data_IF_654586285827
#
_entry.id   IF_654586285827
#
_cell.length_a   1.000
_cell.length_b   1.000
_cell.length_c   1.000
_cell.angle_alpha   90.00
_cell.angle_beta   90.00
_cell.angle_gamma   90.00
#
_symmetry.space_group_name_H-M   'P 1'
#
loop_
_entity.id
_entity.type
_entity.pdbx_description
1 polymer ?
#
# COMPACT_ATOMS: atom_id res chain seq x y z
N UNK A 1 -4.54 -14.59 -17.87
CA UNK A 1 -4.39 -13.11 -16.70
C UNK A 1 -3.86 -13.86 -15.27
N UNK A 2 -3.23 -12.85 -15.06
CA UNK A 2 -2.99 -13.63 -13.64
C UNK A 2 -3.50 -12.68 -12.28
N UNK A 3 -5.27 -12.30 -12.90
CA UNK A 3 -5.63 -11.81 -11.73
C UNK A 3 -7.40 -12.81 -12.39
N UNK A 4 -7.58 -13.35 -10.90
CA UNK A 4 -8.97 -13.89 -10.85
C UNK A 4 -10.67 -13.01 -10.51
N UNK A 5 -11.56 -13.76 -11.14
CA UNK A 5 -12.80 -12.89 -10.33
C UNK A 5 -13.68 -13.90 -10.28
N UNK A 6 -14.49 -13.81 -9.08
CA UNK A 6 -15.58 -14.65 -8.65
C UNK A 6 -16.21 -14.13 -8.49
N UNK A 7 -17.54 -14.38 -8.11
CA UNK A 7 -19.03 -13.97 -7.66
C UNK A 7 -19.55 -15.06 -6.74
N UNK A 8 -19.50 -14.52 -5.86
CA UNK A 8 -20.15 -16.01 -4.49
C UNK A 8 -21.59 -15.10 -3.91
N UNK A 9 -22.55 -16.62 -4.29
CA UNK A 9 -23.85 -15.98 -3.82
C UNK A 9 -24.25 -16.25 -2.42
N UNK A 10 -24.34 -15.35 -1.35
CA UNK A 10 -25.21 -15.73 0.20
C UNK A 10 -26.44 -16.45 0.40
N UNK A 11 -26.66 -16.10 1.36
CA UNK A 11 -27.68 -17.58 1.84
C UNK A 11 -29.26 -16.05 1.26
N UNK A 12 -28.77 -14.72 1.47
CA UNK A 12 -30.03 -13.82 1.01
C UNK A 12 -30.29 -13.93 -0.57
N UNK A 13 -29.71 -14.14 -1.55
CA UNK A 13 -29.23 -14.28 -2.78
C UNK A 13 -28.14 -13.00 -3.32
N UNK A 14 -27.88 -12.28 -2.10
CA UNK A 14 -26.73 -10.91 -2.49
C UNK A 14 -25.50 -11.78 -2.89
N UNK A 15 -24.64 -11.38 -3.79
CA UNK A 15 -23.38 -11.64 -4.39
C UNK A 15 -22.11 -11.00 -3.67
N UNK A 16 -20.93 -11.68 -3.38
CA UNK A 16 -20.12 -10.87 -3.03
C UNK A 16 -19.09 -11.16 -4.08
N UNK A 17 -18.36 -10.01 -4.69
CA UNK A 17 -16.72 -10.26 -5.57
C UNK A 17 -15.62 -10.07 -5.13
N UNK A 18 -15.04 -10.98 -5.54
CA UNK A 18 -14.01 -11.51 -5.07
C UNK A 18 -12.66 -10.98 -6.25
N UNK A 19 -11.89 -10.36 -6.03
CA UNK A 19 -10.74 -9.92 -6.48
C UNK A 19 -8.97 -10.37 -6.33
N UNK A 20 -8.29 -11.85 -7.21
CA UNK A 20 -7.51 -12.36 -6.61
C UNK A 20 -6.45 -11.94 -7.43
N UNK A 21 -5.33 -11.45 -6.91
CA UNK A 21 -4.14 -11.36 -7.69
C UNK A 21 -3.68 -12.73 -7.68
N UNK A 22 -3.04 -13.63 -8.92
CA UNK A 22 -2.69 -14.62 -9.21
C UNK A 22 -1.38 -14.47 -9.91
N UNK A 23 -0.48 -13.69 -9.54
CA UNK A 23 0.96 -13.96 -10.12
C UNK A 23 1.93 -14.04 -9.17
N UNK A 24 2.08 -15.49 -8.48
CA UNK A 24 2.47 -15.94 -7.09
C UNK A 24 4.37 -15.40 -7.52
N UNK A 25 4.78 -15.76 -8.29
CA UNK A 25 6.33 -15.81 -8.92
C UNK A 25 6.54 -14.79 -9.00
N UNK A 26 6.01 -13.42 -9.32
CA UNK A 26 6.90 -12.47 -8.93
C UNK A 26 5.88 -11.46 -7.45
N UNK A 27 5.63 -12.49 -6.53
CA UNK A 27 4.97 -11.59 -5.21
C UNK A 27 3.94 -10.77 -6.03
N UNK A 28 3.01 -11.58 -6.66
CA UNK A 28 1.74 -10.29 -7.30
C UNK A 28 1.84 -9.42 -7.28
N UNK A 29 3.28 -9.09 -8.09
CA UNK A 29 3.38 -7.68 -8.88
C UNK A 29 1.95 -7.18 -10.25
N UNK A 30 1.87 -6.11 -10.08
CA UNK A 30 0.82 -5.42 -10.62
C UNK A 30 0.81 -5.36 -12.28
N UNK A 31 0.66 -5.64 -13.09
CA UNK A 31 1.06 -5.29 -14.63
C UNK A 31 -0.47 -4.43 -14.69
N UNK A 32 -0.16 -3.49 -16.19
CA UNK A 32 -0.81 -2.75 -16.49
C UNK A 32 -2.24 -3.78 -17.16
N UNK A 33 -2.04 -4.59 -17.67
CA UNK A 33 -3.18 -5.26 -17.83
C UNK A 33 -3.97 -6.00 -16.54
N UNK A 34 -3.57 -6.20 -15.83
CA UNK A 34 -4.21 -6.61 -14.78
C UNK A 34 -4.55 -5.55 -13.86
N UNK A 35 -3.94 -4.08 -13.83
CA UNK A 35 -5.02 -2.80 -13.53
C UNK A 35 -5.97 -2.78 -14.61
N UNK A 36 -5.79 -2.80 -15.29
CA UNK A 36 -7.03 -2.06 -16.26
C UNK A 36 -8.25 -3.27 -16.06
N UNK A 37 -8.11 -4.78 -16.13
CA UNK A 37 -8.92 -5.40 -15.93
C UNK A 37 -9.67 -5.50 -14.86
N UNK A 38 -8.61 -5.05 -13.59
CA UNK A 38 -9.40 -4.58 -12.14
C UNK A 38 -10.34 -3.71 -12.39
N UNK A 39 -9.88 -2.45 -13.11
CA UNK A 39 -10.70 -1.29 -13.11
C UNK A 39 -11.87 -1.48 -13.39
N UNK A 40 -12.01 -2.37 -14.49
CA UNK A 40 -12.63 -2.29 -15.26
C UNK A 40 -13.72 -3.26 -14.53
N UNK A 41 -13.71 -4.60 -13.68
CA UNK A 41 -14.46 -5.16 -13.12
C UNK A 41 -15.41 -4.73 -11.89
N UNK A 42 -14.23 -4.23 -11.09
CA UNK A 42 -14.39 -2.87 -9.92
C UNK A 42 -15.97 -1.94 -10.52
N UNK A 43 -15.56 -1.40 -11.60
CA UNK A 43 -16.29 -0.17 -12.08
C UNK A 43 -17.98 -1.03 -12.43
N UNK A 44 -17.75 -2.55 -12.53
CA UNK A 44 -18.73 -3.48 -13.41
C UNK A 44 -19.84 -3.97 -11.76
N UNK A 45 -18.79 -4.15 -11.01
CA UNK A 45 -19.60 -4.45 -9.54
C UNK A 45 -20.08 -3.52 -8.98
N UNK A 46 -19.16 -2.43 -8.83
CA UNK A 46 -19.81 -1.16 -8.39
C UNK A 46 -21.40 -0.65 -8.72
N UNK A 47 -21.72 -1.33 -10.32
CA UNK A 47 -23.13 -0.32 -10.53
C UNK A 47 -23.93 -1.74 -11.05
N UNK A 48 -23.74 -3.14 -10.54
CA UNK A 48 -24.18 -4.19 -10.28
C UNK A 48 -25.37 -4.27 -8.91
N UNK A 49 -26.32 -4.10 -8.77
CA UNK A 49 -26.86 -4.00 -7.47
C UNK A 49 -27.01 -5.11 -6.49
N UNK A 50 -26.94 -6.25 -7.32
CA UNK A 50 -26.79 -7.49 -6.41
C UNK A 50 -25.11 -8.09 -5.92
N UNK A 51 -24.00 -6.98 -6.59
CA UNK A 51 -22.86 -7.25 -5.54
C UNK A 51 -23.13 -6.06 -4.86
N UNK A 52 -22.99 -6.79 -3.62
CA UNK A 52 -23.45 -5.97 -2.46
C UNK A 52 -21.78 -5.40 -1.38
N UNK A 53 -20.53 -6.48 -1.50
CA UNK A 53 -19.09 -6.21 -0.77
C UNK A 53 -18.19 -6.70 -2.21
N UNK A 54 -17.26 -6.03 -1.98
CA UNK A 54 -15.96 -6.62 -2.78
C UNK A 54 -14.76 -7.40 -1.83
N UNK A 55 -14.32 -7.97 -2.31
CA UNK A 55 -12.76 -8.27 -1.36
C UNK A 55 -11.92 -8.36 -2.61
N UNK A 56 -11.02 -7.85 -2.13
CA UNK A 56 -9.33 -7.91 -2.67
C UNK A 56 -8.29 -8.71 -2.20
N UNK A 57 -7.68 -9.71 -2.58
CA UNK A 57 -6.82 -10.71 -2.29
C UNK A 57 -6.01 -11.39 -3.04
N UNK A 58 -5.10 -11.67 -2.77
CA UNK A 58 -3.59 -12.14 -3.11
C UNK A 58 -3.45 -13.60 -3.09
N UNK A 59 -3.10 -14.43 -4.46
CA UNK A 59 -2.57 -15.75 -3.93
C UNK A 59 -1.35 -16.26 -3.59
N UNK A 60 -1.47 -17.21 -2.56
CA UNK A 60 -0.41 -17.91 -2.14
C UNK A 60 0.13 -17.46 -0.83
N UNK A 61 1.11 -17.72 -0.21
CA UNK A 61 0.76 -17.76 1.60
C UNK A 61 2.26 -16.03 1.50
N UNK A 62 3.04 -15.64 0.48
CA UNK A 62 4.24 -14.92 0.20
C UNK A 62 3.97 -13.31 0.59
N UNK A 63 2.60 -12.93 -0.50
CA UNK A 63 2.11 -11.36 -0.44
C UNK A 63 0.91 -11.58 -1.24
N UNK A 64 0.36 -10.05 -0.49
CA UNK A 64 -1.00 -9.42 -1.02
C UNK A 64 -0.23 -8.98 -2.18
N UNK A 65 0.63 -8.35 -2.45
CA UNK A 65 1.01 -7.44 -3.70
C UNK A 65 2.43 -6.98 -3.16
N UNK A 66 3.46 -7.08 -4.02
CA UNK A 66 5.01 -6.31 -3.52
C UNK A 66 5.07 -5.31 -4.80
N UNK A 67 4.01 -4.78 -5.50
CA UNK A 67 4.14 -3.09 -5.73
C UNK A 67 3.87 -3.35 -7.48
N UNK A 68 4.15 -2.05 -8.23
CA UNK A 68 3.84 -2.30 -9.65
C UNK A 68 5.16 -3.10 -10.41
N UNK A 69 4.56 -3.94 -11.39
CA UNK A 69 5.47 -4.59 -12.29
C UNK A 69 6.58 -3.39 -12.86
N UNK A 70 7.44 -3.07 -12.37
CA UNK A 70 8.77 -2.17 -12.66
C UNK A 70 9.83 -1.80 -13.55
N UNK A 71 9.98 -3.78 -13.71
CA UNK A 71 11.19 -3.97 -14.98
C UNK A 71 10.81 -3.11 -16.76
N UNK A 72 9.67 -3.67 -16.70
CA UNK A 72 9.06 -3.54 -18.44
C UNK A 72 9.48 -1.43 -18.37
N UNK A 73 9.01 -0.81 -17.03
CA UNK A 73 8.88 0.75 -17.34
C UNK A 73 10.26 0.99 -17.32
N UNK A 74 11.71 0.81 -16.42
CA UNK A 74 12.52 0.71 -16.15
C UNK A 74 13.68 0.15 -17.85
N UNK A 75 13.18 -0.93 -18.56
CA UNK A 75 13.89 -1.21 -19.64
C UNK A 75 13.23 -0.14 -20.65
N UNK A 76 11.67 0.60 -20.87
CA UNK A 76 11.41 1.44 -21.69
C UNK A 76 11.98 2.98 -21.17
N UNK A 77 12.37 3.30 -19.93
CA UNK A 77 12.99 4.42 -20.00
C UNK A 77 14.58 4.61 -20.01
N UNK A 78 14.92 3.40 -20.17
CA UNK A 78 16.50 3.18 -20.70
C UNK A 78 16.55 3.24 -22.22
N UNK A 79 15.47 2.55 -22.55
CA UNK A 79 15.08 3.02 -24.35
C UNK A 79 15.40 4.68 -24.83
N UNK A 80 14.95 5.08 -24.03
CA UNK A 80 14.17 6.74 -24.13
C UNK A 80 14.48 7.84 -23.07
N UNK A 81 16.17 7.67 -23.14
CA UNK A 81 17.00 8.84 -21.70
C UNK A 81 16.21 9.98 -22.10
N UNK A 82 16.01 10.63 -21.04
CA UNK A 82 15.08 11.82 -20.68
C UNK A 82 13.67 12.16 -21.10
N UNK A 83 13.20 11.21 -21.74
CA UNK A 83 12.01 11.39 -22.21
C UNK A 83 11.00 10.74 -21.09
N UNK A 84 9.62 10.98 -21.78
CA UNK A 84 8.30 9.85 -20.80
C UNK A 84 8.23 9.04 -21.49
N UNK A 85 8.56 7.92 -21.43
CA UNK A 85 8.45 6.46 -22.46
C UNK A 85 6.22 6.21 -22.34
N UNK A 86 5.94 6.20 -23.38
CA UNK A 86 4.38 6.11 -23.27
C UNK A 86 4.01 4.59 -21.90
N UNK A 87 4.71 3.96 -22.11
CA UNK A 87 4.09 2.94 -21.59
C UNK A 87 4.34 2.81 -19.82
N UNK A 88 5.36 4.13 -19.54
CA UNK A 88 5.54 4.07 -18.11
C UNK A 88 4.36 5.21 -17.79
N UNK A 89 3.88 6.42 -18.59
CA UNK A 89 2.94 7.31 -18.75
C UNK A 89 1.44 6.69 -18.46
N UNK A 90 1.06 5.58 -19.33
CA UNK A 90 -0.34 4.75 -19.24
C UNK A 90 -0.01 4.22 -18.16
N UNK A 91 0.92 3.41 -17.46
CA UNK A 91 1.08 2.63 -16.55
C UNK A 91 0.68 3.87 -15.17
N UNK A 92 1.62 4.29 -14.96
CA UNK A 92 1.23 5.15 -13.72
C UNK A 92 -0.25 6.11 -13.82
N UNK A 93 -0.80 6.23 -14.90
CA UNK A 93 -2.12 6.65 -15.28
C UNK A 93 -3.36 5.87 -15.10
N UNK A 94 -2.97 4.67 -15.42
CA UNK A 94 -4.05 3.47 -15.32
C UNK A 94 -3.94 3.20 -13.56
N UNK A 95 -2.49 2.97 -12.90
CA UNK A 95 -2.54 2.42 -11.18
C UNK A 95 -3.25 3.53 -10.69
N UNK A 96 -2.81 5.17 -10.50
CA UNK A 96 -3.83 5.90 -9.97
C UNK A 96 -5.09 6.70 -10.15
N UNK A 97 -5.61 6.08 -11.08
CA UNK A 97 -6.80 6.13 -11.28
C UNK A 97 -7.65 4.44 -10.23
N UNK A 98 -6.72 3.62 -10.56
CA UNK A 98 -7.64 2.40 -9.90
C UNK A 98 -7.05 2.76 -8.35
N UNK A 99 -6.18 3.20 -8.07
CA UNK A 99 -6.34 3.60 -6.46
C UNK A 99 -6.91 4.81 -6.29
N UNK A 100 -7.46 6.02 -6.79
CA UNK A 100 -8.31 6.80 -6.87
C UNK A 100 -9.74 6.18 -6.80
N UNK A 101 -10.16 5.24 -7.39
CA UNK A 101 -11.11 4.33 -7.53
C UNK A 101 -11.67 3.62 -6.22
N UNK A 102 -10.68 3.00 -5.82
CA UNK A 102 -10.82 2.54 -4.35
C UNK A 102 -11.24 3.10 -3.24
N UNK A 103 -10.73 4.56 -3.30
CA UNK A 103 -10.77 5.03 -2.43
C UNK A 103 -12.21 5.80 -2.41
N UNK A 104 -12.83 5.87 -3.32
CA UNK A 104 -13.83 6.60 -3.36
C UNK A 104 -15.16 5.05 -3.83
N UNK A 105 -14.62 4.47 -3.67
CA UNK A 105 -15.84 3.30 -4.10
C UNK A 105 -17.39 3.12 -3.03
N UNK A 106 -18.11 2.51 -3.75
CA UNK A 106 -19.53 3.13 -3.36
C UNK A 106 -19.73 2.02 -2.47
N UNK A 107 -19.56 0.21 -2.24
CA UNK A 107 -19.62 -0.24 -1.44
C UNK A 107 -18.71 -0.37 -0.70
N UNK A 108 -19.26 -1.72 0.44
CA UNK A 108 -18.03 -2.20 0.69
C UNK A 108 -16.60 -3.03 0.39
N UNK A 109 -15.71 -2.32 0.44
CA UNK A 109 -14.31 -3.06 -0.28
C UNK A 109 -13.33 -3.36 0.83
N UNK A 110 -13.28 -4.77 0.97
CA UNK A 110 -12.67 -5.43 1.65
C UNK A 110 -11.25 -5.31 0.80
N UNK A 111 -10.10 -5.60 1.86
CA UNK A 111 -8.31 -5.64 1.36
C UNK A 111 -7.78 -6.76 2.04
N UNK A 112 -7.53 -7.88 1.48
CA UNK A 112 -6.72 -8.93 2.41
C UNK A 112 -5.08 -8.86 2.72
N UNK A 113 -4.65 -7.98 3.13
CA UNK A 113 -2.88 -7.40 3.06
C UNK A 113 -2.45 -8.59 4.09
N UNK A 114 -1.94 -9.93 3.22
CA UNK A 114 -0.96 -11.10 4.29
C UNK A 114 0.27 -10.69 3.72
N UNK A 115 1.29 -11.57 4.09
CA UNK A 115 2.28 -11.72 4.05
C UNK A 115 3.11 -9.62 3.26
N UNK A 116 3.77 -10.08 2.09
CA UNK A 116 4.52 -8.73 1.50
C UNK A 116 2.93 -7.56 1.12
N UNK A 117 2.88 -6.37 1.27
CA UNK A 117 2.46 -5.38 1.20
C UNK A 117 3.54 -4.46 0.66
N UNK A 118 3.75 -4.30 -0.67
CA UNK A 118 4.51 -3.14 -0.60
C UNK A 118 4.10 -2.13 -1.93
N UNK A 119 4.61 -1.03 -2.23
CA UNK A 119 4.53 -0.10 -2.71
C UNK A 119 3.05 0.19 -3.82
N UNK A 120 2.80 -0.43 -4.78
CA UNK A 120 1.22 -0.57 -5.22
C UNK A 120 0.17 -1.36 -4.67
N UNK A 121 0.98 -2.33 -3.58
CA UNK A 121 0.43 -3.27 -3.06
C UNK A 121 -0.35 -2.39 -1.68
N UNK A 122 0.65 -1.40 -0.93
CA UNK A 122 -0.09 -0.24 -0.36
C UNK A 122 -0.98 0.39 -1.01
N UNK A 123 -0.83 0.91 -2.34
CA UNK A 123 -2.49 1.56 -2.86
C UNK A 123 -3.63 0.93 -2.98
N UNK A 124 -3.26 -0.13 -3.34
CA UNK A 124 -4.63 -0.99 -3.13
C UNK A 124 -5.39 -1.24 -1.91
N UNK A 125 -4.34 -1.76 -1.10
CA UNK A 125 -4.63 -1.58 0.77
C UNK A 125 -5.11 -0.30 1.37
N UNK A 126 -4.36 0.83 0.92
CA UNK A 126 -5.36 1.99 1.40
C UNK A 126 -6.02 2.43 0.75
N UNK A 127 -6.25 2.16 -0.58
CA UNK A 127 -7.54 2.00 -1.26
C UNK A 127 -8.98 1.81 -0.89
N UNK A 128 -8.88 0.36 0.12
CA UNK A 128 -10.32 -0.19 0.67
C UNK A 128 -10.47 0.02 1.73
N UNK A 129 -11.52 0.00 1.92
CA UNK A 129 -12.49 1.16 3.17
C UNK A 129 -12.43 0.08 4.61
N UNK A 130 -12.36 -1.31 4.22
CA UNK A 130 -11.74 -1.99 5.10
C UNK A 130 -10.37 -3.03 5.04
N UNK A 131 -9.22 -1.98 5.63
CA UNK A 131 -8.00 -2.89 5.32
C UNK A 131 -7.83 -4.02 6.59
N UNK A 132 -7.88 -5.29 6.13
CA UNK A 132 -6.91 -6.44 6.78
C UNK A 132 -6.20 -6.47 7.15
N UNK A 133 -5.32 -6.54 8.05
CA UNK A 133 -3.77 -7.00 8.63
C UNK A 133 -3.77 -8.82 9.00
N UNK A 134 -2.60 -9.46 8.97
CA UNK A 134 -2.41 -10.27 9.20
C UNK A 134 -1.07 -10.99 10.49
N UNK A 135 -0.72 -11.51 11.08
CA UNK A 135 0.19 -12.04 11.93
C UNK A 135 1.90 -12.24 10.76
N UNK A 136 1.12 -12.15 9.09
CA UNK A 136 2.38 -12.20 8.57
C UNK A 136 2.48 -11.14 7.23
N UNK A 137 1.50 -10.58 7.25
CA UNK A 137 1.97 -8.95 7.00
C UNK A 137 3.23 -8.51 7.24
N UNK A 138 3.90 -7.45 6.22
CA UNK A 138 4.98 -6.96 6.07
C UNK A 138 4.85 -5.80 5.05
N UNK A 139 4.34 -4.12 5.59
CA UNK A 139 3.83 -3.20 4.71
C UNK A 139 4.85 -2.57 4.86
N UNK A 140 5.39 -2.11 3.48
CA UNK A 140 6.46 -0.85 3.11
C UNK A 140 6.53 -0.29 2.10
N UNK A 141 6.79 1.22 2.30
CA UNK A 141 7.24 2.00 0.79
C UNK A 141 8.26 2.28 0.51
N UNK A 142 8.48 0.96 -0.16
CA UNK A 142 10.36 0.80 -0.34
C UNK A 142 11.16 1.55 -1.72
N UNK A 143 9.93 2.55 -2.13
CA UNK A 143 10.25 3.51 -3.31
C UNK A 143 11.98 4.01 -3.43
N UNK A 144 12.35 4.27 -2.30
CA UNK A 144 13.74 5.19 -2.07
C UNK A 144 15.10 3.58 -2.36
N UNK A 145 14.76 2.88 -2.54
CA UNK A 145 15.95 1.71 -2.86
C UNK A 145 15.86 1.56 -4.65
N UNK A 146 14.68 2.40 -4.87
CA UNK A 146 14.74 1.62 -6.45
C UNK A 146 14.67 3.27 -7.59
N UNK A 147 14.85 3.85 -6.39
CA UNK A 147 15.15 5.54 -7.56
C UNK A 147 13.88 6.29 -7.65
N UNK A 148 13.11 5.59 -7.04
CA UNK A 148 11.67 5.93 -7.13
C UNK A 148 11.09 6.75 -6.01
N UNK A 149 9.92 7.34 -5.71
CA UNK A 149 9.55 8.06 -4.37
C UNK A 149 8.13 7.07 -3.61
N UNK A 150 7.57 7.21 -2.62
CA UNK A 150 6.08 6.73 -2.26
C UNK A 150 5.25 7.20 -2.79
N UNK A 151 4.67 6.44 -3.64
CA UNK A 151 3.37 7.40 -4.86
C UNK A 151 1.89 6.34 -4.20
N UNK A 152 1.38 6.29 -5.45
CA UNK A 152 -0.44 5.16 -4.80
C UNK A 152 -0.81 5.96 -4.04
N UNK A 153 -0.69 7.34 -3.64
CA UNK A 153 -1.54 7.82 -2.73
C UNK A 153 -0.55 7.95 -1.37
N UNK A 154 0.91 7.88 -1.51
CA UNK A 154 1.27 7.53 -0.05
C UNK A 154 1.53 8.96 0.44
N UNK A 155 2.13 9.63 -0.48
CA UNK A 155 1.98 11.27 0.18
C UNK A 155 0.83 11.69 1.24
N UNK A 156 -0.58 11.37 0.81
CA UNK A 156 -1.81 11.62 1.58
C UNK A 156 -1.67 10.72 3.20
N UNK A 157 -1.36 8.85 2.59
CA UNK A 157 -1.62 8.54 4.23
C UNK A 157 -0.05 8.85 4.64
N UNK A 158 1.16 8.79 4.36
CA UNK A 158 2.03 8.99 5.09
C UNK A 158 2.05 10.08 5.88
N UNK A 159 1.85 11.74 5.25
CA UNK A 159 2.05 12.67 5.55
C UNK A 159 0.69 13.10 7.11
N UNK A 160 -0.23 11.82 7.43
CA UNK A 160 -1.25 11.86 8.17
C UNK A 160 -0.51 11.20 9.19
N UNK A 161 0.43 10.26 9.33
CA UNK A 161 0.87 9.35 10.33
C UNK A 161 1.25 10.07 11.49
N UNK A 162 0.96 10.04 12.95
CA UNK A 162 1.50 10.84 13.70
C UNK A 162 3.21 11.35 14.19
N UNK A 163 3.64 12.78 14.09
CA UNK A 163 4.86 13.19 14.15
C UNK A 163 5.40 13.18 12.91
N UNK A 164 6.83 12.62 13.30
CA UNK A 164 7.68 12.48 11.62
C UNK A 164 7.80 11.23 11.76
N UNK A 165 6.54 10.04 11.64
CA UNK A 165 6.74 8.53 11.70
C UNK A 165 6.45 8.44 9.59
N UNK A 166 5.54 9.21 9.54
CA UNK A 166 5.26 8.69 7.98
C UNK A 166 6.70 9.48 7.24
N UNK A 167 7.42 10.79 7.53
CA UNK A 167 8.65 11.09 7.07
C UNK A 167 9.99 10.03 7.33
N UNK A 168 10.04 9.57 8.42
CA UNK A 168 11.20 8.43 8.78
C UNK A 168 10.77 6.42 7.74
N UNK A 169 9.68 6.66 7.37
CA UNK A 169 9.06 5.89 6.83
C UNK A 169 8.82 5.69 5.60
N UNK A 170 8.96 6.94 4.88
CA UNK A 170 9.14 7.63 3.73
C UNK A 170 10.82 7.57 3.36
N UNK A 171 11.61 7.81 4.04
CA UNK A 171 12.82 8.13 3.81
C UNK A 171 13.30 7.25 3.91
N UNK A 172 13.40 6.15 4.45
CA UNK A 172 13.95 4.65 5.36
C UNK A 172 13.15 3.38 4.34
N UNK A 173 12.17 3.58 3.64
CA UNK A 173 11.52 2.52 3.46
C UNK A 173 11.51 1.11 4.34
N UNK A 174 11.71 1.51 5.55
CA UNK A 174 11.51 0.70 6.54
C UNK A 174 9.66 -0.31 6.65
N UNK A 175 9.89 -1.34 6.91
CA UNK A 175 9.08 -2.57 7.35
C UNK A 175 7.83 -1.91 8.68
N UNK A 176 6.63 -1.95 8.48
CA UNK A 176 5.67 -2.11 9.50
C UNK A 176 5.28 -3.69 9.51
N UNK A 177 4.74 -4.19 10.72
CA UNK A 177 4.30 -5.36 11.11
C UNK A 177 2.69 -5.27 11.15
N UNK A 178 1.40 -6.15 11.17
CA UNK A 178 0.26 -6.01 11.15
C UNK A 178 -0.24 -5.40 12.22
N UNK A 179 0.69 -5.02 13.77
CA UNK A 179 0.08 -4.16 14.87
C UNK A 179 0.59 -2.88 14.59
N UNK A 180 1.38 -2.25 13.86
CA UNK A 180 2.10 -1.00 13.61
C UNK A 180 1.01 -0.50 12.28
N UNK A 181 0.87 -1.17 11.76
CA UNK A 181 -0.66 -1.07 10.38
C UNK A 181 -1.92 -0.57 11.26
N UNK A 182 -2.16 -1.39 12.08
CA UNK A 182 -3.29 -1.00 13.55
C UNK A 182 -2.92 0.45 14.16
N UNK A 183 -2.20 0.89 14.58
CA UNK A 183 -1.47 1.77 15.46
C UNK A 183 -1.16 2.55 14.93
N UNK A 184 -0.87 2.74 13.47
CA UNK A 184 -1.00 3.83 12.78
C UNK A 184 -1.76 4.24 11.80
N UNK A 185 -3.24 3.63 11.98
CA UNK A 185 -4.49 3.60 11.26
C UNK A 185 -4.03 3.72 9.97
N UNK A 186 -3.15 3.16 9.35
CA UNK A 186 -2.81 1.96 8.04
C UNK A 186 -3.51 0.51 7.86
N UNK A 187 -4.63 -0.03 8.45
CA UNK A 187 -5.48 -0.96 8.78
C UNK A 187 -6.28 -0.88 9.73
N UNK A 188 -7.24 -1.55 9.79
CA UNK A 188 -8.85 -1.43 10.60
C UNK A 188 -8.71 -2.70 11.41
N UNK A 189 -8.42 -3.51 10.64
CA UNK A 189 -8.70 -5.04 11.58
C UNK A 189 -7.39 -5.79 11.18
N UNK A 190 -7.19 -7.04 12.50
CA UNK A 190 -6.38 -7.66 12.40
C UNK A 190 -6.68 -9.20 12.51
N UNK A 191 -6.51 -10.19 12.04
CA UNK A 191 -7.23 -11.22 11.39
C UNK A 191 -5.86 -12.16 11.48
N UNK A 192 -6.58 -13.84 11.65
CA UNK A 192 -4.87 -14.59 11.31
C UNK A 192 -4.90 -15.10 9.96
N UNK A 193 -4.24 -15.80 9.53
CA UNK A 193 -3.79 -15.53 7.70
C UNK A 193 -4.97 -17.11 7.52
N UNK A 194 -5.29 -17.72 8.40
CA UNK A 194 -6.21 -18.80 8.24
C UNK A 194 -7.87 -18.17 8.32
N UNK A 195 -7.94 -17.01 8.73
CA UNK A 195 -9.30 -16.69 9.07
C UNK A 195 -9.73 -16.26 7.48
N UNK A 196 -9.48 -16.20 6.30
CA UNK A 196 -9.65 -15.50 5.31
C UNK A 196 -11.28 -16.39 5.02
N UNK A 197 -10.82 -17.72 5.10
CA UNK A 197 -11.74 -18.37 4.98
C UNK A 197 -12.99 -18.33 5.39
N UNK A 198 -13.01 -18.34 6.40
CA UNK A 198 -14.44 -17.90 7.83
C UNK A 198 -14.69 -16.92 7.24
N UNK A 199 -13.81 -15.60 7.13
CA UNK A 199 -14.41 -13.87 6.34
C UNK A 199 -15.36 -14.35 5.62
N UNK A 200 -15.05 -15.15 4.01
CA UNK A 200 -15.63 -15.03 3.19
C UNK A 200 -17.07 -16.00 3.42
N UNK A 201 -17.06 -16.99 4.12
CA UNK A 201 -18.32 -17.67 4.56
C UNK A 201 -19.34 -17.41 5.58
N UNK A 202 -18.59 -16.09 6.51
CA UNK A 202 -18.78 -15.05 7.19
C UNK A 202 -19.95 -14.38 6.69
N UNK A 203 -19.34 -13.44 5.56
CA UNK A 203 -20.33 -12.50 4.43
C UNK A 203 -21.14 -13.14 3.80
N UNK A 204 -21.16 -14.57 3.36
CA UNK A 204 -21.89 -15.27 2.65
C UNK A 204 -23.40 -15.51 3.52
N UNK A 205 -23.00 -15.25 4.79
CA UNK A 205 -24.38 -15.51 5.85
C UNK A 205 -24.91 -14.18 6.22
N UNK A 206 -24.34 -13.09 6.13
CA UNK A 206 -24.74 -11.71 6.20
C UNK A 206 -26.08 -11.27 5.35
N UNK A 207 -27.22 -11.21 6.23
CA UNK A 207 -28.17 -9.98 5.93
C UNK A 207 -27.89 -9.28 5.06
N UNK A 208 -27.75 -8.74 4.36
CA UNK A 208 -27.21 -7.70 3.57
C UNK A 208 -28.54 -6.73 2.87
N UNK A 209 -29.39 -7.06 3.01
CA UNK A 209 -30.97 -6.38 3.08
C UNK A 209 -31.14 -5.48 4.22
N UNK A 210 -30.48 -5.73 5.14
CA UNK A 210 -30.59 -5.22 6.80
C UNK A 210 -29.77 -4.87 7.77
N UNK A 211 -29.73 -3.48 8.34
CA UNK A 211 -28.11 -3.54 9.11
C UNK A 211 -27.13 -3.89 8.34
N UNK A 212 -26.78 -3.98 7.33
CA UNK A 212 -25.59 -3.71 6.76
C UNK A 212 -24.09 -3.67 7.28
N UNK A 213 -24.19 -2.74 7.75
CA UNK A 213 -22.64 -2.06 8.98
C UNK A 213 -22.64 -2.40 9.83
N UNK A 214 -23.42 -2.61 11.02
CA UNK A 214 -23.36 -3.47 11.89
C UNK A 214 -23.02 -4.71 11.96
N UNK A 215 -24.06 -5.43 11.12
CA UNK A 215 -23.71 -6.80 10.72
C UNK A 215 -22.28 -7.36 10.45
N UNK A 216 -21.77 -6.77 9.21
CA UNK A 216 -20.20 -6.47 8.42
C UNK A 216 -18.97 -6.64 9.91
N UNK A 217 -19.91 -5.60 10.82
CA UNK A 217 -18.87 -4.66 11.62
C UNK A 217 -18.38 -5.97 12.77
N UNK A 218 -19.49 -6.35 13.08
CA UNK A 218 -19.88 -7.55 14.11
C UNK A 218 -18.92 -8.95 13.96
N UNK A 219 -19.38 -9.36 12.70
CA UNK A 219 -18.19 -10.36 12.20
C UNK A 219 -16.93 -9.58 12.34
N UNK A 220 -16.32 -8.93 12.11
CA UNK A 220 -14.82 -8.49 11.42
C UNK A 220 -14.53 -8.32 13.04
N UNK A 221 -15.17 -7.67 14.36
CA UNK A 221 -14.89 -8.17 15.20
C UNK A 221 -14.78 -9.35 16.43
N UNK A 222 -15.88 -10.31 15.67
CA UNK A 222 -15.78 -11.50 16.56
C UNK A 222 -14.43 -12.48 15.69
N UNK A 223 -13.96 -12.24 14.59
CA UNK A 223 -12.90 -12.92 13.58
C UNK A 223 -11.88 -12.35 14.59
N UNK A 224 -11.66 -10.85 14.71
CA UNK A 224 -10.66 -10.21 15.09
C UNK A 224 -9.82 -10.05 16.86
N UNK A 225 -11.06 -10.55 17.66
CA UNK A 225 -11.42 -11.28 18.71
C UNK A 225 -10.58 -12.94 19.10
N UNK A 226 -10.48 -13.16 17.97
CA UNK A 226 -9.73 -14.50 17.71
C UNK A 226 -8.35 -14.34 17.55
N UNK A 227 -8.15 -13.58 16.93
CA UNK A 227 -7.20 -13.20 16.50
C UNK A 227 -5.65 -12.58 17.63
N UNK A 228 -6.61 -11.59 18.54
CA UNK A 228 -5.52 -10.70 19.22
C UNK A 228 -4.47 -11.22 19.98
N UNK A 229 -4.38 -12.16 20.60
CA UNK A 229 -3.30 -13.44 21.38
C UNK A 229 -2.42 -13.39 20.25
N UNK A 230 -2.27 -13.33 19.26
CA UNK A 230 -1.24 -13.48 18.09
C UNK A 230 -0.92 -12.09 16.98
N UNK A 231 -1.53 -11.23 17.64
CA UNK A 231 -0.94 -9.46 17.27
C UNK A 231 0.51 -9.58 18.24
N UNK A 232 1.54 -9.01 16.69
CA UNK A 232 2.64 -9.06 17.60
C UNK A 232 2.88 -7.64 18.38
N UNK A 233 4.29 -7.56 18.54
CA UNK A 233 4.32 -6.08 19.27
C UNK A 233 4.53 -4.88 18.29
N UNK A 234 4.31 -4.03 18.81
CA UNK A 234 4.25 -2.88 18.01
C UNK A 234 5.94 -2.01 18.29
N UNK A 235 6.17 -1.91 16.59
CA UNK A 235 7.70 -1.47 16.20
C UNK A 235 8.03 0.04 16.64
N UNK A 236 6.78 0.67 15.75
CA UNK A 236 7.46 2.49 15.36
C UNK A 236 6.61 3.04 16.21
N UNK A 237 5.49 3.27 16.68
CA UNK A 237 4.82 3.95 17.46
C UNK A 237 5.83 4.37 19.01
N UNK A 238 6.12 3.31 19.72
CA UNK A 238 6.87 3.13 20.55
C UNK A 238 8.31 3.69 20.35
N UNK A 239 8.88 4.28 19.31
CA UNK A 239 10.25 5.00 18.61
C UNK A 239 9.39 6.06 18.52
N UNK A 240 8.52 6.77 18.21
CA UNK A 240 7.64 8.11 17.87
C UNK A 240 8.70 9.34 18.34
N UNK A 241 8.38 9.50 19.55
CA UNK A 241 9.56 10.43 20.07
C UNK A 241 10.85 10.84 19.58
N UNK A 242 11.79 9.64 20.16
CA UNK A 242 13.02 9.36 19.23
C UNK A 242 12.90 9.57 17.94
N UNK A 243 12.18 9.71 17.25
CA UNK A 243 12.02 9.65 16.01
C UNK A 243 11.66 11.35 15.36
N UNK A 244 10.88 11.41 16.03
CA UNK A 244 9.90 13.21 16.02
C UNK A 244 11.32 14.67 16.66
N UNK A 245 12.46 13.63 17.69
CA UNK A 245 13.45 14.66 17.97
C UNK A 245 14.43 14.25 17.36
N UNK A 246 14.72 13.04 16.43
CA UNK A 246 15.38 13.54 15.40
C UNK A 246 15.81 13.83 14.57
N UNK A 247 14.61 14.08 13.89
CA UNK A 247 13.34 14.34 12.66
C UNK A 247 13.55 15.89 12.69
N UNK A 248 14.09 16.82 13.85
CA UNK A 248 12.97 18.24 13.95
C UNK A 248 14.64 18.79 13.93
N UNK A 249 14.42 18.78 11.96
CA UNK A 249 15.65 19.46 11.38
C UNK A 249 15.01 20.35 10.94
N UNK A 250 15.85 21.51 9.90
CA UNK A 250 15.39 22.33 8.74
C UNK A 250 15.14 22.17 7.97
N UNK A 251 15.92 21.02 7.00
CA UNK A 251 15.86 20.57 5.69
C UNK A 251 16.16 18.59 5.90
N UNK A 252 15.89 18.68 4.12
CA UNK A 252 16.55 16.81 3.87
C UNK A 252 17.59 16.54 4.16
N UNK A 253 18.77 17.61 4.14
CA UNK A 253 20.37 17.03 4.29
C UNK A 253 20.31 16.70 5.77
N UNK A 254 20.09 17.56 6.44
CA UNK A 254 19.72 17.47 8.20
C UNK A 254 19.19 16.24 8.39
N UNK A 255 18.20 15.94 7.63
CA UNK A 255 17.30 14.95 8.19
C UNK A 255 18.21 13.73 7.63
N UNK A 256 19.09 13.65 6.55
CA UNK A 256 19.93 12.70 6.17
C UNK A 256 20.82 12.37 7.19
N UNK A 257 21.53 12.95 7.81
CA UNK A 257 22.71 13.23 8.68
C UNK A 257 22.36 12.63 9.94
N UNK A 258 21.37 13.26 10.32
CA UNK A 258 20.33 12.73 11.85
C UNK A 258 20.05 11.46 11.65
N UNK A 259 19.77 10.65 10.06
CA UNK A 259 19.07 9.63 10.23
C UNK A 259 20.59 8.51 10.26
N UNK A 260 21.43 9.07 9.42
CA UNK A 260 22.92 7.89 9.78
C UNK A 260 23.45 7.59 10.97
N UNK A 261 23.10 8.99 11.67
CA UNK A 261 24.09 8.76 13.40
C UNK A 261 22.97 7.03 13.69
N UNK A 262 21.85 6.54 13.35
CA UNK A 262 21.59 5.62 13.60
C UNK A 262 22.38 4.30 13.56
N UNK A 263 23.05 4.17 12.54
CA UNK A 263 23.84 3.29 11.87
C UNK A 263 25.34 2.50 12.79
N UNK A 264 25.22 2.77 13.97
CA UNK A 264 25.67 2.21 14.94
C UNK A 264 24.82 1.83 16.46
N UNK A 265 23.65 2.20 16.15
CA UNK A 265 22.33 2.25 17.22
C UNK A 265 22.01 0.60 17.19
N UNK A 266 21.94 0.34 18.79
CA UNK A 266 21.74 -0.56 19.50
C UNK A 266 20.15 -1.76 18.87
N UNK A 267 19.73 -0.43 19.08
CA UNK A 267 18.60 -1.20 18.29
C UNK A 267 18.35 -1.23 17.00
N UNK A 268 18.15 -2.44 16.00
CA UNK A 268 18.17 -3.31 14.75
C UNK A 268 17.18 -2.54 13.95
N UNK A 269 16.11 -2.32 14.07
CA UNK A 269 15.10 -1.75 13.12
C UNK A 269 15.67 -0.60 13.21
N UNK A 270 16.11 0.29 13.79
CA UNK A 270 16.92 1.79 13.69
C UNK A 270 17.93 1.75 12.84
N UNK A 271 19.06 1.02 13.27
CA UNK A 271 20.32 0.13 12.61
C UNK A 271 19.94 0.06 11.07
N UNK A 272 18.53 -0.85 10.90
CA UNK A 272 18.48 -1.23 9.60
C UNK A 272 17.85 -0.14 8.76
N UNK A 273 16.70 0.64 9.25
CA UNK A 273 16.00 1.69 8.85
C UNK A 273 17.39 2.64 7.93
N UNK A 274 18.05 2.79 8.99
CA UNK A 274 19.54 4.10 8.55
C UNK A 274 20.22 3.54 7.80
N UNK A 275 20.55 2.00 7.32
CA UNK A 275 21.12 1.43 6.36
C UNK A 275 20.32 1.33 5.17
N UNK A 276 19.38 1.08 5.24
CA UNK A 276 18.46 1.14 3.76
C UNK A 276 18.46 2.81 3.64
N UNK A 277 18.48 4.20 4.32
CA UNK A 277 18.53 5.22 3.44
C UNK A 277 20.05 5.23 2.71
N UNK A 278 21.13 4.87 3.45
CA UNK A 278 22.27 5.16 2.63
C UNK A 278 22.69 4.45 1.47
N UNK A 279 21.70 3.49 1.20
CA UNK A 279 21.85 2.53 0.12
C UNK A 279 20.81 2.92 -1.12
N UNK A 280 19.88 3.72 -0.71
CA UNK A 280 18.75 4.40 -0.96
C UNK A 280 19.10 5.63 -2.00
N UNK A 281 18.09 6.03 -2.97
CA UNK A 281 18.75 7.24 -3.86
C UNK A 281 18.57 8.42 -2.67
N UNK A 282 19.82 9.59 -3.29
CA UNK A 282 19.45 10.86 -2.33
C UNK A 282 18.40 11.98 -3.06
N UNK A 283 18.31 11.68 -4.38
CA UNK A 283 16.86 12.54 -4.89
C UNK A 283 15.82 12.02 -4.64
N UNK A 284 15.50 10.10 -4.33
CA UNK A 284 14.12 10.39 -3.43
C UNK A 284 13.92 10.72 -2.08
N UNK A 285 15.14 10.98 -1.44
CA UNK A 285 14.98 11.73 -0.13
C UNK A 285 14.36 13.39 -0.11
N UNK A 286 14.92 13.78 -1.06
CA UNK A 286 14.77 14.99 -1.56
C UNK A 286 12.95 14.44 -1.87
N UNK A 287 12.65 14.27 -2.59
CA UNK A 287 11.03 14.06 -3.27
C UNK A 287 10.28 13.90 -1.96
N UNK A 288 10.78 12.95 -1.17
CA UNK A 288 9.62 12.38 0.32
C UNK A 288 9.68 13.26 0.88
N UNK A 289 10.77 14.47 1.03
CA UNK A 289 10.63 15.21 2.29
C UNK A 289 9.38 17.01 1.61
N UNK A 290 9.68 17.07 0.74
CA UNK A 290 8.92 18.11 -0.21
C UNK A 290 7.74 17.05 -0.28
N UNK A 291 7.35 16.02 -0.56
CA UNK A 291 6.17 15.44 -1.08
C UNK A 291 5.18 15.43 -0.18
N UNK A 292 5.89 14.75 1.62
CA UNK A 292 5.22 15.07 2.73
C UNK A 292 4.58 16.15 3.36
N UNK A 293 5.22 17.19 3.43
CA UNK A 293 5.19 18.21 3.49
C UNK A 293 3.84 19.52 3.08
N UNK A 294 3.83 19.02 1.74
CA UNK A 294 2.99 19.77 0.22
C UNK A 294 1.82 18.71 0.66
N UNK A 295 1.97 17.62 0.92
CA UNK A 295 0.63 16.65 0.92
C UNK A 295 -0.32 17.17 2.12
N UNK A 296 0.35 17.38 3.63
CA UNK A 296 -0.48 17.67 4.92
C UNK A 296 -1.64 18.32 4.33
N UNK A 297 -1.45 19.37 3.58
CA UNK A 297 -2.76 20.56 2.71
C UNK A 297 -3.24 20.52 1.38
N UNK A 298 -3.00 19.16 0.97
CA UNK A 298 -3.59 18.86 -0.35
C UNK A 298 -4.96 17.71 -0.29
N UNK A 299 -6.42 17.73 -1.02
CA UNK A 299 -6.71 16.80 -1.11
C UNK A 299 -6.05 15.82 -1.66
N UNK A 300 -7.31 14.42 -1.44
CA UNK A 300 -6.72 13.21 -2.11
C UNK A 300 -6.34 13.23 -3.70
N UNK A 301 -7.43 13.94 -4.55
CA UNK A 301 -7.27 13.69 -5.90
C UNK A 301 -5.79 14.87 -5.83
N UNK A 302 -6.09 15.97 -5.87
CA UNK A 302 -4.46 17.00 -6.06
C UNK A 302 -3.38 16.07 -5.55
N UNK A 303 -3.50 15.34 -4.31
CA UNK A 303 -2.13 14.17 -4.29
C UNK A 303 -1.89 13.28 -5.38
N UNK A 304 -3.00 12.81 -5.97
CA UNK A 304 -2.11 11.85 -6.97
C UNK A 304 -2.11 12.73 -8.54
N UNK A 305 -3.03 13.52 -8.29
CA UNK A 305 -2.81 14.86 -9.48
C UNK A 305 -0.68 15.09 -9.28
N UNK A 306 -0.47 15.39 -8.26
CA UNK A 306 0.74 15.96 -7.74
C UNK A 306 2.19 14.46 -7.90
N UNK A 307 1.31 12.90 -7.72
CA UNK A 307 2.45 12.09 -7.66
C UNK A 307 2.41 11.49 -9.39
N UNK A 308 1.06 11.79 -10.02
CA UNK A 308 1.46 11.32 -11.36
C UNK A 308 2.43 12.19 -12.15
N UNK A 309 2.67 13.37 -11.83
CA UNK A 309 3.63 14.35 -12.40
C UNK A 309 5.06 14.29 -11.71
N UNK A 310 4.93 13.89 -10.51
CA UNK A 310 6.33 13.50 -10.32
C UNK A 310 7.09 11.96 -11.08
N UNK A 311 6.02 11.10 -10.83
CA UNK A 311 6.48 9.82 -11.05
C UNK A 311 6.65 9.87 -12.98
N UNK A 312 5.91 10.63 -14.14
CA UNK A 312 6.87 11.19 -14.67
C UNK A 312 7.84 11.81 -15.23
N UNK A 313 8.72 12.56 -14.22
CA UNK A 313 9.66 13.32 -14.28
C UNK A 313 11.05 11.98 -13.49
N UNK A 314 10.16 11.54 -13.00
CA UNK A 314 11.23 9.92 -12.58
C UNK A 314 11.60 9.15 -13.51
N UNK A 315 10.80 9.41 -14.46
CA UNK A 315 10.95 8.46 -15.81
C UNK A 315 12.04 9.34 -16.69
N UNK A 316 12.23 10.15 -16.74
CA UNK A 316 13.14 10.75 -17.05
C UNK A 316 14.21 10.92 -16.58
N UNK A 317 14.63 11.06 -15.52
CA UNK A 317 15.82 10.95 -14.47
C UNK A 317 16.31 9.84 -14.40
N UNK A 318 17.74 9.78 -14.69
CA UNK A 318 18.75 8.44 -14.86
C UNK A 318 18.49 7.52 -13.27
N UNK A 319 17.83 7.93 -11.98
CA UNK A 319 17.94 7.48 -11.15
C UNK A 319 17.33 5.96 -10.66
N UNK A 320 15.69 6.08 -11.17
CA UNK A 320 14.88 5.19 -11.31
C UNK A 320 15.49 4.29 -12.17
N UNK A 321 16.08 4.28 -13.33
CA UNK A 321 16.33 3.07 -14.24
C UNK A 321 17.92 2.69 -13.28
N UNK A 322 18.69 3.11 -12.59
CA UNK A 322 19.57 2.51 -11.81
C UNK A 322 19.38 2.26 -10.84
N UNK A 323 18.46 2.48 -10.05
CA UNK A 323 17.98 1.98 -8.63
C UNK A 323 17.39 0.51 -8.84
N UNK A 324 16.25 0.32 -9.95
CA UNK A 324 16.03 -1.11 -10.13
C UNK A 324 16.93 -1.88 -10.58
N UNK A 325 18.29 -1.59 -11.16
CA UNK A 325 19.64 -2.31 -11.32
C UNK A 325 19.85 -2.76 -10.73
N UNK A 326 20.06 -1.78 -9.13
CA UNK A 326 21.25 -2.27 -8.08
C UNK A 326 20.40 -3.60 -6.90
#
# INVERSE_FOLDING_TARGET
MNLHFEELTGTDGARIGIATLDAEKSLNALSLPMINAMRDKLDAWAKEPQIVCVMLRGNGIKAFCAGGEVRSLVDACRAHPGEVPTLAANFFAAEYRLDFSLHTYPKPLICWGHGYVLGGGMGLLQGANIRIVTPSSRLAMPEISIGLYPDVGASWFLSRLPGKLGLFLGLTGAHINGRDAIDLDLADRFLLDEQQQELIEGLLQLNWQEQTPMQLNSLLKALQQKAVAQMPEAQWLPRREQIDELLDVSDVRCAWKAILTLLDHTDMLLNRAARNLIEGSPLTAHLVWEQIKRARHMSLAQVFEMEYTLSLNCCRHPEFSEGVRA
#
